data_IF_874029646677
#
_entry.id   IF_874029646677
#
_cell.length_a   1.000
_cell.length_b   1.000
_cell.length_c   1.000
_cell.angle_alpha   90.00
_cell.angle_beta   90.00
_cell.angle_gamma   90.00
#
_symmetry.space_group_name_H-M   'P 1'
#
loop_
_entity.id
_entity.type
_entity.pdbx_description
1 polymer ?
#
# COMPACT_ATOMS: atom_id res chain seq x y z
N UNK A 1 -10.38 27.15 68.57
CA UNK A 1 -11.77 27.36 69.48
C UNK A 1 -12.40 26.18 69.34
N UNK A 2 -12.86 25.51 70.24
CA UNK A 2 -13.90 24.63 70.17
C UNK A 2 -13.63 23.36 69.21
N UNK A 3 -14.14 22.00 69.30
CA UNK A 3 -14.12 21.15 70.89
C UNK A 3 -14.27 19.74 70.28
N UNK A 4 -13.51 19.27 71.13
CA UNK A 4 -14.29 17.20 70.47
C UNK A 4 -15.03 16.80 71.05
N UNK A 5 -15.39 15.77 71.80
CA UNK A 5 -15.36 14.73 71.28
C UNK A 5 -16.52 13.86 70.87
N UNK A 6 -16.96 12.49 70.67
CA UNK A 6 -18.22 11.27 71.13
C UNK A 6 -17.45 9.81 70.84
N UNK A 7 -17.12 9.12 71.70
CA UNK A 7 -17.03 8.10 72.03
C UNK A 7 -18.46 7.20 72.41
N UNK A 8 -18.50 6.11 72.41
CA UNK A 8 -19.33 4.85 73.38
C UNK A 8 -19.03 3.38 72.46
N UNK A 9 -18.41 2.38 72.82
CA UNK A 9 -18.81 1.81 74.37
C UNK A 9 -20.14 0.91 74.31
N UNK A 10 -20.26 -0.11 74.65
CA UNK A 10 -20.02 -1.40 75.06
C UNK A 10 -20.45 -2.70 74.04
N UNK A 11 -19.55 -4.01 74.97
CA UNK A 11 -19.71 -5.02 75.84
C UNK A 11 -19.16 -6.21 75.06
N UNK A 12 -17.93 -7.07 75.73
CA UNK A 12 -18.12 -7.81 76.77
C UNK A 12 -19.32 -8.87 76.57
N UNK A 13 -18.83 -10.20 76.52
CA UNK A 13 -17.18 -11.00 77.31
C UNK A 13 -17.82 -12.38 76.81
N UNK A 14 -17.22 -13.89 77.26
CA UNK A 14 -15.73 -14.07 76.72
C UNK A 14 -15.57 -15.40 76.37
N UNK A 15 -14.47 -16.41 76.02
CA UNK A 15 -14.23 -17.81 75.87
C UNK A 15 -13.07 -18.29 75.08
N UNK A 16 -11.63 -18.42 76.09
CA UNK A 16 -10.23 -19.32 75.60
C UNK A 16 -10.79 -20.99 75.77
N UNK A 17 -9.68 -21.90 75.66
CA UNK A 17 -9.06 -21.61 74.79
C UNK A 17 -9.12 -23.16 73.72
N UNK A 18 -8.23 -23.28 73.08
CA UNK A 18 -6.82 -24.05 72.23
C UNK A 18 -7.60 -25.00 71.32
N UNK A 19 -6.19 -25.12 70.55
CA UNK A 19 -5.76 -26.24 69.48
C UNK A 19 -4.43 -25.90 68.97
N UNK A 20 -3.68 -26.00 69.05
CA UNK A 20 -2.57 -26.01 68.19
C UNK A 20 -2.40 -27.07 67.04
N UNK A 21 -2.68 -27.19 65.71
CA UNK A 21 -2.80 -27.68 64.41
C UNK A 21 -2.53 -27.25 63.49
N UNK A 22 -1.05 -27.85 63.13
CA UNK A 22 0.05 -27.86 61.91
C UNK A 22 -0.78 -28.04 60.58
N UNK A 23 -0.33 -27.38 59.67
CA UNK A 23 -0.80 -27.80 58.08
C UNK A 23 -0.66 -26.70 57.23
N UNK A 24 0.57 -26.92 57.04
CA UNK A 24 0.69 -26.53 55.07
C UNK A 24 0.78 -25.27 54.57
N UNK A 25 2.16 -24.74 54.29
CA UNK A 25 2.20 -23.83 52.88
C UNK A 25 1.47 -24.01 51.84
N UNK A 26 0.28 -23.31 51.80
CA UNK A 26 0.28 -22.76 50.10
C UNK A 26 -0.21 -21.57 50.14
N UNK A 27 1.32 -21.04 49.85
CA UNK A 27 1.80 -20.22 48.70
C UNK A 27 0.99 -19.67 47.77
N UNK A 28 -0.04 -18.96 47.54
CA UNK A 28 -0.92 -17.89 46.64
C UNK A 28 -0.04 -17.13 45.63
N UNK A 29 0.57 -17.88 44.72
CA UNK A 29 0.90 -17.24 43.79
C UNK A 29 0.48 -16.48 42.66
N UNK A 30 0.00 -15.27 43.19
CA UNK A 30 -0.31 -13.76 42.71
C UNK A 30 -0.16 -13.99 41.13
N UNK A 31 -0.52 -14.40 40.09
CA UNK A 31 -0.48 -14.22 38.72
C UNK A 31 -0.76 -12.40 37.81
N UNK A 32 0.81 -12.02 38.13
CA UNK A 32 0.83 -11.22 37.48
C UNK A 32 -0.36 -10.42 35.89
N UNK A 33 -0.90 -10.06 35.59
CA UNK A 33 -1.36 -9.66 34.33
C UNK A 33 -0.01 -9.04 33.30
N UNK A 34 -0.25 -9.58 32.13
CA UNK A 34 0.80 -9.14 31.53
C UNK A 34 0.23 -8.26 30.93
N UNK A 35 1.58 -7.23 30.52
CA UNK A 35 1.63 -6.10 30.26
C UNK A 35 1.30 -6.14 29.26
N UNK A 36 0.29 -5.09 28.56
CA UNK A 36 -0.51 -5.79 27.22
C UNK A 36 0.88 -5.10 26.22
N UNK A 37 1.50 -5.42 25.58
CA UNK A 37 2.30 -4.62 24.38
C UNK A 37 1.64 -3.98 23.50
N UNK A 38 1.52 -2.37 23.72
CA UNK A 38 0.62 -2.04 22.60
C UNK A 38 1.74 -1.86 21.15
N UNK A 39 1.44 -2.71 20.27
CA UNK A 39 2.38 -2.75 19.21
C UNK A 39 1.92 -1.20 18.26
N UNK A 40 2.81 -0.33 18.21
CA UNK A 40 2.62 0.99 17.57
C UNK A 40 2.62 0.15 15.64
N UNK A 41 1.61 -0.56 15.19
CA UNK A 41 1.59 -0.26 13.90
C UNK A 41 2.34 1.46 13.17
N UNK A 42 3.59 1.23 12.87
CA UNK A 42 4.12 2.16 12.07
C UNK A 42 2.95 1.89 10.60
N UNK A 43 2.09 2.89 10.61
CA UNK A 43 1.41 2.84 9.38
C UNK A 43 2.20 3.08 7.96
N UNK A 44 3.34 2.78 7.47
CA UNK A 44 4.05 2.22 6.47
C UNK A 44 2.93 2.03 5.30
N UNK A 45 2.44 3.27 4.77
CA UNK A 45 1.25 3.02 3.63
C UNK A 45 1.43 2.16 2.85
N UNK A 46 1.26 1.27 1.93
CA UNK A 46 1.59 0.46 1.13
C UNK A 46 1.72 1.26 -0.37
N UNK A 47 2.51 1.31 -1.34
CA UNK A 47 2.06 1.42 -2.54
C UNK A 47 0.90 1.36 -3.20
N UNK A 48 0.24 2.38 -2.97
CA UNK A 48 -0.59 2.53 -4.16
C UNK A 48 -1.06 1.86 -5.35
N UNK A 49 -1.25 0.55 -5.46
CA UNK A 49 -1.65 0.25 -7.15
C UNK A 49 -2.41 1.21 -7.63
N UNK A 50 -2.20 1.25 -9.31
CA UNK A 50 -3.42 1.70 -9.84
C UNK A 50 -3.35 0.85 -11.17
N UNK A 51 -4.57 1.38 -12.34
CA UNK A 51 -4.15 0.25 -13.48
C UNK A 51 -3.83 1.29 -14.61
N UNK A 52 -2.74 0.70 -15.37
CA UNK A 52 -2.59 1.80 -16.71
C UNK A 52 -2.34 0.82 -17.76
N UNK A 53 -2.12 1.94 -18.85
CA UNK A 53 -1.70 0.80 -20.53
C UNK A 53 -0.32 1.89 -20.55
N UNK A 54 0.76 1.03 -21.13
CA UNK A 54 1.82 1.66 -22.35
C UNK A 54 0.90 2.27 -23.26
N UNK A 55 1.51 3.24 -23.14
CA UNK A 55 1.65 4.01 -24.44
C UNK A 55 2.75 3.77 -25.70
N UNK A 56 3.59 4.24 -25.00
CA UNK A 56 5.02 4.28 -26.06
C UNK A 56 6.13 3.69 -24.83
N UNK A 57 7.19 3.07 -25.15
CA UNK A 57 8.49 3.22 -24.45
C UNK A 57 9.59 3.34 -25.23
N UNK A 58 10.63 4.22 -24.43
CA UNK A 58 12.41 4.58 -25.12
C UNK A 58 13.17 3.70 -24.08
N UNK A 59 14.05 3.30 -24.69
CA UNK A 59 15.48 3.20 -24.62
C UNK A 59 16.53 4.18 -23.34
N UNK A 60 16.66 3.75 -22.48
CA UNK A 60 17.03 4.89 -21.53
C UNK A 60 18.84 4.62 -21.35
N UNK A 61 18.79 3.17 -20.85
CA UNK A 61 19.94 2.60 -20.78
C UNK A 61 20.43 1.37 -21.31
N UNK A 62 21.19 0.96 -21.11
CA UNK A 62 21.35 -0.69 -21.20
C UNK A 62 20.51 -1.42 -21.05
N UNK A 63 19.65 -1.17 -19.01
CA UNK A 63 18.77 -2.07 -18.45
C UNK A 63 17.70 -1.46 -18.20
N UNK A 64 17.29 0.06 -18.58
CA UNK A 64 16.21 0.89 -18.27
C UNK A 64 15.14 1.17 -19.29
N UNK A 65 14.23 1.38 -19.44
CA UNK A 65 13.27 2.09 -20.35
C UNK A 65 12.49 3.56 -19.57
N UNK A 66 12.13 4.27 -20.30
CA UNK A 66 11.26 5.53 -20.05
C UNK A 66 10.18 5.02 -20.85
N UNK A 67 9.06 5.19 -19.78
CA UNK A 67 7.30 4.87 -20.48
C UNK A 67 6.55 5.75 -20.59
N UNK A 68 5.82 5.94 -21.53
CA UNK A 68 4.46 7.11 -20.78
C UNK A 68 3.13 6.33 -20.68
N UNK A 69 2.91 6.26 -19.64
CA UNK A 69 1.64 5.25 -18.79
C UNK A 69 0.24 6.25 -19.80
N UNK A 70 -0.66 5.54 -19.65
CA UNK A 70 -1.64 6.17 -19.32
C UNK A 70 -2.46 5.35 -18.37
N UNK A 71 -2.26 6.47 -17.06
CA UNK A 71 -2.72 5.75 -16.10
C UNK A 71 -4.46 6.18 -15.43
N UNK A 72 -5.49 5.09 -14.94
CA UNK A 72 -6.53 5.55 -14.54
C UNK A 72 -6.50 6.97 -13.89
N UNK A 73 -5.95 6.76 -12.73
CA UNK A 73 -5.88 7.78 -11.03
C UNK A 73 -4.87 9.12 -11.33
N UNK A 74 -3.73 8.75 -12.38
CA UNK A 74 -3.31 10.20 -12.82
C UNK A 74 -2.94 10.37 -13.89
N UNK A 75 -3.78 10.25 -14.84
CA UNK A 75 -3.42 10.30 -16.07
C UNK A 75 -2.65 10.20 -16.80
N UNK A 76 -1.83 10.69 -17.82
CA UNK A 76 -0.72 10.66 -18.31
C UNK A 76 0.67 11.02 -17.36
N UNK A 77 1.65 10.03 -17.65
CA UNK A 77 2.95 10.21 -16.79
C UNK A 77 3.70 9.47 -17.35
N UNK A 78 5.27 10.33 -17.46
CA UNK A 78 6.43 9.69 -17.83
C UNK A 78 6.94 8.98 -16.57
N UNK A 79 7.56 7.43 -16.62
CA UNK A 79 7.92 6.63 -16.05
C UNK A 79 9.43 6.10 -16.01
N UNK A 80 10.04 6.28 -15.56
CA UNK A 80 11.51 5.22 -15.10
C UNK A 80 11.47 3.94 -14.75
N UNK A 81 11.43 3.07 -15.83
CA UNK A 81 11.63 1.18 -15.05
C UNK A 81 12.65 0.94 -15.52
N UNK A 82 13.78 0.96 -14.36
CA UNK A 82 15.05 0.62 -14.07
C UNK A 82 15.24 -0.67 -13.82
N UNK A 83 16.02 -1.55 -14.49
CA UNK A 83 16.48 -2.68 -14.65
C UNK A 83 15.57 -3.57 -15.99
N UNK A 84 14.65 -3.14 -16.28
CA UNK A 84 13.00 -3.63 -17.04
C UNK A 84 13.82 -4.75 -18.12
N UNK A 85 15.14 -4.20 -18.91
CA UNK A 85 15.50 -5.37 -20.03
C UNK A 85 16.55 -6.47 -19.43
N UNK A 86 16.77 -6.29 -18.25
CA UNK A 86 17.50 -7.32 -17.52
C UNK A 86 16.84 -8.91 -18.34
N UNK A 87 17.56 -9.93 -18.32
CA UNK A 87 17.34 -11.09 -18.73
C UNK A 87 16.00 -12.10 -17.51
N UNK A 88 16.20 -11.67 -16.39
CA UNK A 88 15.57 -11.81 -15.27
C UNK A 88 14.71 -11.22 -15.22
N UNK A 89 14.03 -10.04 -15.18
CA UNK A 89 13.66 -8.85 -14.76
C UNK A 89 11.67 -9.42 -15.56
N UNK A 90 10.82 -8.83 -14.25
CA UNK A 90 9.65 -9.71 -14.22
C UNK A 90 9.22 -8.71 -14.94
N UNK A 91 9.56 -7.63 -15.01
CA UNK A 91 8.57 -6.10 -15.78
C UNK A 91 8.51 -5.94 -17.25
N UNK A 92 10.16 -6.99 -17.77
CA UNK A 92 9.89 -7.69 -18.79
C UNK A 92 9.06 -7.96 -19.49
N UNK A 93 8.44 -8.93 -19.00
CA UNK A 93 7.25 -9.67 -18.95
C UNK A 93 5.63 -9.24 -19.30
N UNK A 94 5.72 -7.83 -18.49
CA UNK A 94 4.20 -7.15 -18.27
C UNK A 94 4.16 -5.61 -18.95
N UNK A 95 5.23 -5.11 -19.31
CA UNK A 95 5.49 -3.56 -19.78
C UNK A 95 5.17 -3.66 -21.68
N UNK A 96 3.84 -4.37 -21.91
CA UNK A 96 3.46 -4.36 -23.28
C UNK A 96 2.22 -3.55 -23.55
N UNK A 97 2.94 -2.84 -24.70
CA UNK A 97 1.83 -1.58 -25.36
C UNK A 97 0.38 -2.76 -25.30
N UNK A 98 -0.80 -1.82 -25.22
CA UNK A 98 -2.58 -2.06 -25.53
C UNK A 98 -2.34 -3.69 -24.41
N UNK A 99 -2.32 -3.30 -23.25
CA UNK A 99 -2.08 -4.27 -22.38
C UNK A 99 -2.54 -3.78 -21.09
N UNK A 100 -3.46 -3.85 -20.40
CA UNK A 100 -3.53 -3.94 -19.04
C UNK A 100 -3.06 -4.11 -17.74
N UNK A 101 -2.44 -3.45 -17.00
CA UNK A 101 -1.16 -3.19 -16.23
C UNK A 101 -1.45 -2.69 -14.58
N UNK A 102 -1.63 -3.07 -13.87
CA UNK A 102 -1.58 -2.52 -12.30
C UNK A 102 0.09 -2.45 -12.09
N UNK A 103 0.29 -0.65 -11.79
CA UNK A 103 1.39 -0.22 -11.07
C UNK A 103 1.77 0.17 -10.12
N UNK A 104 2.54 0.62 -9.38
CA UNK A 104 2.93 1.08 -8.18
C UNK A 104 4.53 1.97 -8.54
N UNK A 105 3.89 3.60 -8.29
CA UNK A 105 5.24 4.47 -8.66
C UNK A 105 5.64 4.94 -7.68
N UNK A 106 6.54 5.55 -7.59
CA UNK A 106 7.24 6.36 -7.06
C UNK A 106 6.38 7.56 -6.47
N UNK A 107 6.10 8.78 -5.61
CA UNK A 107 6.12 9.88 -5.46
C UNK A 107 6.41 10.85 -6.96
N UNK A 108 6.01 11.43 -8.04
CA UNK A 108 6.77 12.77 -8.35
C UNK A 108 7.68 13.52 -7.64
N UNK A 109 8.64 13.12 -8.23
CA UNK A 109 9.88 13.80 -7.69
C UNK A 109 9.28 15.38 -7.46
N UNK A 110 9.50 16.77 -7.34
CA UNK A 110 9.70 18.03 -7.93
C UNK A 110 11.08 18.26 -8.25
N UNK A 111 11.36 17.94 -9.58
CA UNK A 111 13.02 18.29 -9.91
C UNK A 111 12.40 19.24 -11.23
N UNK A 112 13.53 20.45 -11.28
CA UNK A 112 13.46 21.65 -12.36
C UNK A 112 13.30 21.36 -13.51
N UNK A 113 12.60 20.33 -14.36
CA UNK A 113 12.41 20.06 -15.89
C UNK A 113 11.34 18.75 -16.14
N UNK A 114 11.03 18.31 -15.27
CA UNK A 114 9.89 17.13 -15.56
C UNK A 114 9.97 16.11 -14.53
N UNK A 115 8.49 16.08 -14.38
CA UNK A 115 8.02 14.94 -13.10
C UNK A 115 8.00 13.10 -13.78
N UNK A 116 9.49 12.90 -14.25
CA UNK A 116 9.62 11.78 -14.19
C UNK A 116 9.42 10.67 -12.71
N UNK A 117 8.64 9.62 -12.98
CA UNK A 117 8.14 9.18 -11.62
C UNK A 117 9.04 7.92 -11.90
N UNK A 118 9.25 7.08 -10.79
CA UNK A 118 10.20 5.89 -10.98
C UNK A 118 9.06 4.44 -10.83
N UNK A 119 9.09 3.30 -11.60
CA UNK A 119 7.84 2.20 -11.68
C UNK A 119 8.62 1.96 -10.57
N UNK A 120 7.94 1.24 -9.65
CA UNK A 120 8.43 0.32 -8.73
C UNK A 120 8.19 -1.20 -8.83
N UNK A 121 6.97 -1.36 -9.25
CA UNK A 121 6.38 -2.99 -9.57
C UNK A 121 5.56 -2.73 -11.04
N UNK A 122 4.97 -3.58 -11.26
CA UNK A 122 4.40 -3.92 -12.55
C UNK A 122 3.84 -5.58 -12.60
N UNK A 123 2.37 -5.38 -12.81
CA UNK A 123 2.08 -6.58 -12.99
C UNK A 123 1.27 -6.68 -14.17
N UNK A 124 0.77 -7.88 -14.37
CA UNK A 124 -0.34 -7.79 -15.54
C UNK A 124 -1.83 -7.81 -14.75
N UNK A 125 -2.80 -6.97 -15.55
CA UNK A 125 -3.96 -6.57 -15.02
C UNK A 125 -5.49 -7.43 -15.39
N UNK A 126 -5.33 -8.44 -15.94
CA UNK A 126 -5.94 -9.41 -16.43
C UNK A 126 -6.03 -8.28 -18.14
N UNK A 127 -7.56 -9.14 -18.46
CA UNK A 127 -8.01 -8.12 -19.57
C UNK A 127 -8.37 -9.17 -21.09
N UNK A 128 -9.10 -8.74 -22.10
CA UNK A 128 -8.79 -9.34 -23.39
C UNK A 128 -7.06 -9.19 -24.24
N UNK A 129 -7.39 -10.65 -24.95
CA UNK A 129 -5.98 -11.10 -25.75
C UNK A 129 -5.85 -10.07 -26.21
N UNK A 130 -4.55 -9.52 -26.82
CA UNK A 130 -4.11 -8.62 -27.67
C UNK A 130 -4.63 -8.21 -29.35
N UNK A 131 -5.05 -7.15 -29.23
CA UNK A 131 -5.50 -7.27 -31.11
C UNK A 131 -4.84 -7.55 -31.67
N UNK A 132 -5.28 -7.92 -33.25
CA UNK A 132 -4.36 -8.84 -34.04
C UNK A 132 -4.68 -8.55 -35.78
N UNK A 133 -3.77 -8.61 -36.12
CA UNK A 133 -4.02 -7.99 -37.65
C UNK A 133 -4.19 -6.41 -37.79
N UNK A 134 -5.47 -5.79 -38.91
CA UNK A 134 -5.61 -4.33 -38.66
C UNK A 134 -5.93 -3.71 -37.51
N UNK A 135 -6.45 -4.66 -36.35
CA UNK A 135 -6.84 -3.71 -35.19
C UNK A 135 -5.57 -3.86 -34.17
N UNK A 136 -4.47 -4.55 -35.10
CA UNK A 136 -3.53 -3.98 -33.71
C UNK A 136 -2.90 -2.81 -34.23
N UNK A 137 -3.06 -2.15 -35.40
CA UNK A 137 -2.13 -0.95 -36.04
C UNK A 137 -3.34 0.02 -35.63
N UNK A 138 -4.41 -0.47 -35.83
CA UNK A 138 -5.97 1.16 -35.12
C UNK A 138 -5.39 1.06 -33.47
N UNK A 139 -4.62 -0.01 -33.12
CA UNK A 139 -4.30 0.33 -31.43
C UNK A 139 -3.14 0.87 -31.08
N UNK A 140 -2.09 0.83 -31.97
CA UNK A 140 -0.84 1.58 -31.84
C UNK A 140 -1.42 3.09 -32.04
N UNK A 141 -2.28 3.54 -33.43
CA UNK A 141 -2.59 4.79 -33.68
C UNK A 141 -3.18 5.23 -32.80
N UNK A 142 -4.38 4.68 -31.74
CA UNK A 142 -5.24 5.46 -30.86
C UNK A 142 -3.77 5.38 -29.60
N UNK A 143 -3.29 4.90 -29.74
CA UNK A 143 -1.94 5.23 -28.65
C UNK A 143 -1.06 6.66 -28.78
N UNK A 144 -0.74 6.48 -30.51
CA UNK A 144 -0.02 7.53 -30.79
C UNK A 144 -1.03 9.04 -30.97
N UNK A 145 -2.50 8.78 -30.70
CA UNK A 145 -3.85 9.48 -30.78
C UNK A 145 -3.34 10.51 -29.09
N UNK A 146 -3.61 9.52 -27.95
CA UNK A 146 -3.40 9.48 -26.84
C UNK A 146 -2.37 10.15 -26.22
N UNK A 147 -1.31 9.84 -27.00
CA UNK A 147 0.34 10.74 -26.40
C UNK A 147 -0.15 12.09 -27.28
N UNK A 148 -0.08 12.14 -28.15
CA UNK A 148 -0.88 13.50 -28.95
C UNK A 148 -1.83 14.57 -27.98
N UNK A 149 -2.50 14.24 -27.27
CA UNK A 149 -4.07 14.68 -27.68
C UNK A 149 -3.88 15.16 -25.64
N UNK A 150 -3.52 14.39 -24.85
CA UNK A 150 -3.36 14.39 -23.44
C UNK A 150 -2.11 15.02 -22.95
N UNK A 151 -3.15 15.77 -22.25
CA UNK A 151 -1.76 16.52 -21.22
C UNK A 151 -1.55 15.70 -20.03
N UNK A 152 0.05 15.70 -19.86
CA UNK A 152 0.13 15.49 -18.38
C UNK A 152 -0.28 15.70 -17.40
N UNK A 153 -0.55 14.57 -16.10
CA UNK A 153 -0.90 14.46 -14.76
C UNK A 153 -2.41 14.90 -14.92
N UNK A 154 -3.18 14.58 -16.27
CA UNK A 154 -4.45 15.12 -16.10
C UNK A 154 -5.49 13.83 -16.56
N UNK A 155 -6.10 13.29 -15.69
CA UNK A 155 -6.54 12.08 -15.45
C UNK A 155 -8.05 12.07 -16.39
N UNK A 156 -8.07 11.10 -17.31
CA UNK A 156 -9.46 10.98 -17.77
C UNK A 156 -9.69 9.45 -17.56
N UNK A 157 -10.66 8.92 -16.40
CA UNK A 157 -11.09 7.66 -15.93
C UNK A 157 -12.32 7.04 -17.04
N UNK A 158 -13.27 7.95 -17.45
CA UNK A 158 -13.98 7.72 -18.53
C UNK A 158 -13.49 6.98 -20.09
N UNK A 159 -12.67 8.11 -20.00
CA UNK A 159 -11.65 7.33 -21.60
C UNK A 159 -10.64 6.35 -21.10
N UNK A 160 -9.98 6.17 -20.18
CA UNK A 160 -9.41 4.97 -19.31
C UNK A 160 -10.38 3.82 -19.93
N UNK A 161 -11.53 3.77 -19.33
CA UNK A 161 -12.21 2.80 -18.97
C UNK A 161 -12.60 2.32 -20.76
N UNK A 162 -13.40 3.50 -21.44
CA UNK A 162 -13.64 3.15 -23.13
C UNK A 162 -12.45 2.65 -23.84
N UNK A 163 -11.40 2.65 -23.67
CA UNK A 163 -9.98 2.64 -24.11
C UNK A 163 -10.24 1.03 -23.33
N UNK A 164 -10.23 0.34 -22.66
CA UNK A 164 -10.28 -1.18 -22.91
C UNK A 164 -11.62 -1.81 -22.98
N UNK A 165 -12.50 -1.39 -24.04
CA UNK A 165 -13.48 -1.77 -24.88
C UNK A 165 -12.91 -1.91 -26.28
N UNK A 166 -12.17 -1.20 -26.40
CA UNK A 166 -11.16 -0.87 -28.04
C UNK A 166 -10.54 -2.55 -28.41
#
# INVERSE_FOLDING_TARGET
LRVAPGAGASDGRPGLPGAVGQGALRLGRQRRAPAQLRLRVSSTRSPSMQAAYVLHQHDWSETSLILDLFTRESGRVAVAAKGAKRPYSQLRAVLLPLQRISVSLSRPAKADGGEVQTLRSAEWGGGATLPVGAALFSGYYLNELLLKLLARHDPHPGLFDAYADT
#
